data_IF_525207233046
#
_entry.id   IF_525207233046
#
_cell.length_a   1.000
_cell.length_b   1.000
_cell.length_c   1.000
_cell.angle_alpha   90.00
_cell.angle_beta   90.00
_cell.angle_gamma   90.00
#
_symmetry.space_group_name_H-M   'P 1'
#
loop_
_entity.id
_entity.type
_entity.pdbx_description
1 polymer ?
#
# COMPACT_ATOMS: atom_id res chain seq x y z
N UNK A 1 -30.95 5.69 4.29
CA UNK A 1 -30.03 5.46 4.63
C UNK A 1 -29.01 6.35 4.84
N UNK A 2 -28.10 6.29 5.98
CA UNK A 2 -27.18 7.18 6.27
C UNK A 2 -26.44 7.95 5.39
N UNK A 3 -26.37 8.98 5.43
CA UNK A 3 -25.16 9.75 4.22
C UNK A 3 -24.25 9.25 4.45
N UNK A 4 -23.48 8.89 3.21
CA UNK A 4 -22.01 8.09 2.95
C UNK A 4 -20.92 9.45 3.25
N UNK A 5 -21.32 10.51 2.55
CA UNK A 5 -20.19 11.75 2.22
C UNK A 5 -20.21 12.53 4.39
N UNK A 6 -20.19 11.78 4.91
CA UNK A 6 -20.16 12.35 6.62
C UNK A 6 -18.82 13.06 6.52
N UNK A 7 -18.19 13.27 5.97
CA UNK A 7 -17.29 14.15 5.81
C UNK A 7 -17.05 15.31 5.09
N UNK A 8 -16.92 14.52 3.60
CA UNK A 8 -16.93 15.86 2.15
C UNK A 8 -18.00 16.83 2.07
N UNK A 9 -19.15 16.86 3.18
CA UNK A 9 -20.74 17.41 2.94
C UNK A 9 -19.83 18.75 3.31
N UNK A 10 -19.17 18.57 4.52
CA UNK A 10 -18.65 19.97 4.60
C UNK A 10 -17.49 20.73 3.44
N UNK A 11 -17.32 20.25 2.90
CA UNK A 11 -16.93 21.04 1.68
C UNK A 11 -17.94 20.64 0.35
N UNK A 12 -18.30 20.18 0.31
CA UNK A 12 -19.22 19.99 -1.05
C UNK A 12 -21.06 20.88 -0.47
N UNK A 13 -21.32 21.11 0.38
CA UNK A 13 -22.63 21.31 0.54
C UNK A 13 -22.86 22.53 1.81
N UNK A 14 -21.71 22.72 2.66
CA UNK A 14 -21.61 24.40 3.42
C UNK A 14 -21.35 25.09 2.48
N UNK A 15 -22.80 25.77 2.29
CA UNK A 15 -22.67 27.22 1.56
C UNK A 15 -21.85 28.13 2.14
N UNK A 16 -21.37 28.28 3.08
CA UNK A 16 -19.99 29.20 3.63
C UNK A 16 -18.75 28.61 2.77
N UNK A 17 -18.82 27.48 2.33
CA UNK A 17 -17.06 27.04 1.37
C UNK A 17 -17.26 27.09 -0.28
N UNK A 18 -17.69 28.38 -0.48
CA UNK A 18 -18.03 28.59 -1.71
C UNK A 18 -16.54 28.63 -2.58
N UNK A 19 -15.47 28.70 -1.84
CA UNK A 19 -13.93 28.32 -2.18
C UNK A 19 -13.14 26.85 -2.91
N UNK A 20 -14.19 26.25 -1.67
CA UNK A 20 -13.78 24.45 -1.88
C UNK A 20 -14.51 24.06 -2.98
N UNK A 21 -15.94 24.46 -3.06
CA UNK A 21 -16.70 24.28 -4.05
C UNK A 21 -16.30 24.43 -5.51
N UNK A 22 -16.02 25.56 -5.78
CA UNK A 22 -14.95 25.91 -6.84
C UNK A 22 -13.67 25.67 -7.59
N UNK A 23 -12.65 25.08 -6.38
CA UNK A 23 -11.78 24.16 -6.55
C UNK A 23 -12.22 22.79 -6.74
N UNK A 24 -13.36 22.07 -6.44
CA UNK A 24 -13.69 20.95 -6.77
C UNK A 24 -14.69 20.98 -7.98
N UNK A 25 -14.97 22.04 -8.77
CA UNK A 25 -15.30 21.97 -10.08
C UNK A 25 -14.37 22.25 -10.61
N UNK A 26 -13.31 22.93 -10.27
CA UNK A 26 -12.07 22.90 -10.86
C UNK A 26 -11.12 21.98 -11.29
N UNK A 27 -11.25 20.91 -10.56
CA UNK A 27 -10.81 19.63 -10.83
C UNK A 27 -11.91 18.86 -11.62
N UNK A 28 -12.55 18.91 -12.03
CA UNK A 28 -13.55 18.38 -12.68
C UNK A 28 -15.23 17.55 -12.31
N UNK A 29 -15.47 17.79 -11.27
CA UNK A 29 -16.55 17.61 -10.28
C UNK A 29 -17.91 18.21 -11.26
N UNK A 30 -19.24 17.61 -11.10
CA UNK A 30 -19.91 17.81 -11.68
C UNK A 30 -21.06 17.86 -10.08
N UNK A 31 -22.28 18.86 -10.64
CA UNK A 31 -23.07 19.08 -9.56
C UNK A 31 -23.12 17.67 -8.86
N UNK A 32 -23.84 16.80 -9.74
CA UNK A 32 -24.29 14.99 -9.22
C UNK A 32 -23.02 14.57 -8.03
N UNK A 33 -22.14 15.43 -8.88
CA UNK A 33 -20.87 14.48 -7.92
C UNK A 33 -20.76 14.87 -5.97
N UNK A 34 -21.03 16.09 -6.31
CA UNK A 34 -21.05 17.29 -4.82
C UNK A 34 -22.17 16.40 -3.77
N UNK A 35 -22.71 15.54 -3.96
CA UNK A 35 -23.52 14.48 -3.04
C UNK A 35 -22.79 13.11 -2.71
N UNK A 36 -21.53 13.20 -3.65
CA UNK A 36 -21.50 11.10 -3.33
C UNK A 36 -20.24 11.34 -2.42
N UNK A 37 -19.83 10.48 -1.48
CA UNK A 37 -18.93 10.30 -0.93
C UNK A 37 -17.70 10.25 -1.68
N UNK A 38 -16.51 10.96 -1.36
CA UNK A 38 -14.92 11.25 -1.67
C UNK A 38 -14.15 10.01 -1.32
N UNK A 39 -13.58 9.37 -1.66
CA UNK A 39 -12.41 8.09 -1.15
C UNK A 39 -11.23 8.88 -2.00
N UNK A 40 -10.38 8.97 -0.77
CA UNK A 40 -8.56 9.33 -0.84
C UNK A 40 -8.13 8.26 -1.03
N UNK A 41 -7.68 8.04 -2.05
CA UNK A 41 -6.71 6.79 -3.14
C UNK A 41 -5.30 7.37 -2.95
N UNK A 42 -4.75 6.86 -1.71
CA UNK A 42 -3.22 7.10 -1.56
C UNK A 42 -2.20 5.64 -2.03
N UNK A 43 -1.28 6.41 -2.80
CA UNK A 43 -0.23 5.63 -3.27
C UNK A 43 0.94 5.99 -3.18
N UNK A 44 1.55 4.90 -2.97
CA UNK A 44 3.40 4.70 -2.57
C UNK A 44 4.00 4.77 -3.99
N UNK A 45 3.26 4.72 -5.11
CA UNK A 45 3.90 4.50 -6.21
C UNK A 45 5.14 5.97 -6.90
N UNK A 46 6.36 5.49 -7.11
CA UNK A 46 7.75 6.03 -7.57
C UNK A 46 8.36 4.82 -8.31
N UNK A 47 8.79 5.80 -9.37
CA UNK A 47 9.25 4.78 -10.45
C UNK A 47 10.68 3.99 -10.02
N UNK A 48 11.32 4.61 -8.90
CA UNK A 48 13.22 4.17 -9.02
C UNK A 48 13.37 2.45 -7.80
N UNK A 49 12.18 1.81 -7.44
CA UNK A 49 12.15 1.03 -7.05
C UNK A 49 10.97 -0.24 -7.45
N UNK A 50 11.36 -1.16 -7.94
CA UNK A 50 10.58 -2.38 -7.90
C UNK A 50 9.57 -2.53 -7.49
N UNK A 51 9.26 -2.15 -5.76
CA UNK A 51 8.10 -2.27 -5.05
C UNK A 51 7.24 -1.84 -5.48
N UNK A 52 7.45 -0.14 -6.13
CA UNK A 52 6.41 1.27 -5.68
C UNK A 52 6.08 0.96 -7.34
N UNK A 53 7.29 0.80 -8.24
CA UNK A 53 7.20 0.94 -9.57
C UNK A 53 5.50 1.12 -10.38
N UNK A 54 4.67 0.19 -10.04
CA UNK A 54 3.91 0.07 -10.67
C UNK A 54 2.47 -0.03 -9.93
N UNK A 55 2.15 1.09 -8.91
CA UNK A 55 1.58 1.01 -8.05
C UNK A 55 0.83 2.00 -7.98
N UNK A 56 1.01 3.22 -9.11
CA UNK A 56 0.68 4.66 -9.59
C UNK A 56 -0.71 3.62 -10.72
N UNK A 57 -0.02 2.73 -11.66
CA UNK A 57 -1.35 1.86 -12.51
C UNK A 57 -1.78 0.99 -11.83
N UNK A 58 -1.68 0.66 -10.96
CA UNK A 58 -2.93 0.08 -9.64
C UNK A 58 -3.87 1.04 -8.76
N UNK A 59 -3.57 2.12 -8.78
CA UNK A 59 -3.98 2.85 -8.05
C UNK A 59 -5.06 3.80 -9.29
N UNK A 60 -4.45 3.79 -10.19
CA UNK A 60 -5.45 4.62 -11.57
C UNK A 60 -6.89 3.48 -11.51
N UNK A 61 -6.20 2.29 -11.88
CA UNK A 61 -7.30 1.36 -12.11
C UNK A 61 -8.15 1.51 -10.84
N UNK A 62 -8.27 1.58 -9.65
CA UNK A 62 -9.40 1.36 -8.38
C UNK A 62 -9.95 2.48 -8.58
N UNK A 63 -9.17 3.84 -9.09
CA UNK A 63 -10.28 5.00 -9.08
C UNK A 63 -11.08 4.76 -9.53
N UNK A 64 -10.46 4.40 -11.13
CA UNK A 64 -11.90 4.09 -12.20
C UNK A 64 -12.98 3.36 -11.27
N UNK A 65 -12.66 2.17 -10.82
CA UNK A 65 -14.00 1.07 -10.67
C UNK A 65 -14.91 2.12 -9.20
N UNK A 66 -13.75 2.89 -8.31
CA UNK A 66 -14.63 3.62 -7.64
C UNK A 66 -15.33 4.86 -7.67
N UNK A 67 -15.13 5.18 -8.94
CA UNK A 67 -16.10 6.04 -9.75
C UNK A 67 -17.27 5.60 -10.51
N UNK A 68 -16.67 3.98 -10.81
CA UNK A 68 -17.71 3.27 -11.78
C UNK A 68 -18.98 2.96 -10.17
N UNK A 69 -18.46 2.69 -9.11
CA UNK A 69 -19.20 2.12 -7.97
C UNK A 69 -19.63 3.30 -7.28
N UNK A 70 -20.39 4.37 -8.13
CA UNK A 70 -21.11 5.65 -7.72
C UNK A 70 -20.35 6.72 -6.80
N UNK A 71 -19.48 6.24 -6.54
CA UNK A 71 -18.14 7.83 -4.80
C UNK A 71 -16.89 8.25 -6.37
N UNK A 72 -16.89 8.86 -5.77
CA UNK A 72 -15.74 10.19 -5.74
C UNK A 72 -14.35 9.47 -5.88
N UNK A 73 -13.69 9.10 -7.03
CA UNK A 73 -12.50 8.47 -6.53
C UNK A 73 -11.23 9.72 -6.54
N UNK A 74 -10.09 10.66 -5.87
CA UNK A 74 -9.38 10.99 -5.74
C UNK A 74 -7.98 10.81 -5.30
N UNK A 75 -7.07 10.20 -6.00
CA UNK A 75 -5.45 10.19 -6.37
C UNK A 75 -4.75 11.11 -5.19
N UNK A 76 -3.97 10.53 -4.49
CA UNK A 76 -3.04 11.13 -3.84
C UNK A 76 -1.50 10.63 -3.94
N UNK A 77 -0.78 11.46 -3.63
CA UNK A 77 0.53 10.58 -3.28
C UNK A 77 1.09 10.45 -2.28
N UNK A 78 1.86 9.67 -1.39
CA UNK A 78 2.88 9.75 -0.62
C UNK A 78 4.23 9.33 -0.70
N UNK A 79 5.39 9.43 -0.02
CA UNK A 79 6.91 9.17 -0.74
C UNK A 79 7.32 7.56 -0.33
N UNK A 80 8.18 6.80 -0.85
CA UNK A 80 8.54 5.74 0.16
C UNK A 80 10.15 5.71 -0.41
N UNK A 81 10.59 4.55 -0.11
CA UNK A 81 12.02 4.18 0.27
C UNK A 81 12.24 2.94 -0.12
N UNK A 82 13.43 2.31 -0.96
CA UNK A 82 13.54 1.18 -0.88
C UNK A 82 14.96 0.54 0.36
N UNK A 83 14.59 0.02 0.63
CA UNK A 83 14.99 -0.79 2.20
C UNK A 83 16.29 -1.92 1.18
N UNK A 84 15.59 -2.04 -0.12
CA UNK A 84 16.98 -3.17 -0.31
C UNK A 84 17.96 -2.22 -1.26
N UNK A 85 18.15 -0.81 -1.98
CA UNK A 85 19.01 -0.25 -1.82
C UNK A 85 19.72 0.78 -1.47
N UNK A 86 19.25 1.07 -0.15
CA UNK A 86 19.77 1.97 1.28
C UNK A 86 20.65 0.86 2.19
N UNK A 87 20.53 -0.09 1.87
CA UNK A 87 21.21 -1.16 2.59
C UNK A 87 22.50 -1.30 2.65
N UNK A 88 23.55 -1.12 3.92
CA UNK A 88 24.97 -0.78 3.73
C UNK A 88 25.43 0.52 3.50
N UNK A 89 24.32 0.95 3.64
CA UNK A 89 25.01 2.71 3.12
C UNK A 89 23.49 3.46 4.54
N UNK A 90 24.63 4.67 4.39
CA UNK A 90 24.18 5.76 5.37
C UNK A 90 22.49 6.10 5.12
N UNK A 91 21.84 6.29 3.76
CA UNK A 91 21.05 6.10 3.30
C UNK A 91 19.81 5.56 4.90
N UNK A 92 20.31 4.62 5.24
CA UNK A 92 19.68 3.76 5.81
C UNK A 92 18.95 4.01 6.78
N UNK A 93 19.28 4.85 7.27
CA UNK A 93 18.91 6.03 8.25
C UNK A 93 17.28 6.81 8.14
N UNK A 94 17.10 7.01 6.80
CA UNK A 94 15.57 7.71 6.60
C UNK A 94 14.72 6.64 6.37
N UNK A 95 14.99 4.63 6.80
CA UNK A 95 14.23 4.06 6.28
C UNK A 95 12.94 3.98 7.15
N UNK A 96 13.14 3.92 8.66
CA UNK A 96 12.16 3.87 9.63
C UNK A 96 11.40 4.91 9.94
N UNK A 97 12.12 6.40 9.68
CA UNK A 97 11.40 7.27 10.07
C UNK A 97 10.21 7.59 8.70
N UNK A 98 10.50 7.04 7.72
CA UNK A 98 9.58 6.87 6.12
C UNK A 98 8.52 6.30 6.72
N UNK A 99 8.09 5.42 7.56
CA UNK A 99 6.86 5.10 8.05
C UNK A 99 6.09 6.54 8.76
N UNK A 100 6.91 6.88 9.83
CA UNK A 100 6.15 8.36 10.21
C UNK A 100 5.64 9.18 9.10
N UNK A 101 6.31 9.92 8.10
CA UNK A 101 6.40 10.45 7.04
C UNK A 101 5.33 10.40 6.27
N UNK A 102 4.73 9.02 5.96
CA UNK A 102 3.68 8.08 5.10
C UNK A 102 2.51 8.32 5.98
N UNK A 103 2.67 7.91 7.63
CA UNK A 103 1.43 8.32 8.20
C UNK A 103 0.67 9.47 8.16
N UNK A 104 1.90 10.30 8.27
CA UNK A 104 1.81 12.23 8.60
C UNK A 104 1.07 12.76 7.59
N UNK A 105 1.24 12.07 6.09
CA UNK A 105 1.57 12.65 4.99
C UNK A 105 -0.17 11.76 4.29
N UNK A 106 -0.63 10.91 4.90
CA UNK A 106 -2.16 10.07 4.54
C UNK A 106 -2.67 11.32 5.67
N UNK A 107 -2.67 10.92 6.56
CA UNK A 107 -3.27 12.07 7.83
C UNK A 107 -3.73 13.07 7.10
N UNK A 108 -2.75 14.04 6.77
CA UNK A 108 -2.94 15.65 6.38
C UNK A 108 -3.24 15.86 5.13
N UNK A 109 -3.42 14.91 4.26
CA UNK A 109 -4.19 14.85 2.89
C UNK A 109 -5.83 14.34 3.28
N UNK A 110 -5.46 13.39 4.30
CA UNK A 110 -7.10 12.98 4.45
C UNK A 110 -8.46 14.11 5.00
N UNK A 111 -7.16 14.50 5.89
CA UNK A 111 -7.79 14.96 7.19
C UNK A 111 -8.57 16.93 6.57
N UNK A 112 -7.35 17.19 6.02
CA UNK A 112 -7.38 18.48 5.01
C UNK A 112 -8.43 18.70 3.88
N UNK A 113 -8.49 17.34 2.87
CA UNK A 113 -9.24 17.31 1.77
C UNK A 113 -10.91 16.30 2.34
N UNK A 114 -10.90 16.67 3.78
CA UNK A 114 -12.22 15.85 4.30
C UNK A 114 -12.87 14.92 3.81
N UNK A 115 -11.86 13.87 3.09
CA UNK A 115 -12.07 12.36 2.18
C UNK A 115 -13.27 11.52 3.22
N UNK A 116 -14.06 10.95 2.71
CA UNK A 116 -14.97 10.15 3.63
C UNK A 116 -14.81 8.52 4.07
N UNK A 117 -13.61 8.19 2.79
CA UNK A 117 -13.11 6.69 3.11
C UNK A 117 -11.54 6.86 2.26
N UNK A 118 -10.89 5.72 2.63
CA UNK A 118 -9.31 6.03 2.16
C UNK A 118 -9.23 4.26 1.52
N UNK A 119 -8.48 4.48 0.11
CA UNK A 119 -7.84 3.57 -0.29
C UNK A 119 -6.46 3.25 0.20
N UNK A 120 -5.01 3.29 0.81
CA UNK A 120 -4.22 2.98 0.82
C UNK A 120 -3.39 2.17 -0.50
N UNK A 121 -2.63 2.17 -1.46
CA UNK A 121 -1.76 1.53 -1.95
C UNK A 121 -0.50 1.13 -1.78
N UNK A 122 -0.13 0.07 -1.81
CA UNK A 122 1.02 0.09 -0.26
C UNK A 122 2.27 -0.64 -1.63
N UNK A 123 3.28 -0.65 -1.33
CA UNK A 123 4.11 -2.39 -2.01
C UNK A 123 5.82 -2.27 -1.45
N UNK A 124 5.95 -1.15 -0.12
CA UNK A 124 7.60 -1.61 0.53
C UNK A 124 7.39 -2.00 1.84
N UNK A 125 8.60 -2.16 2.30
CA UNK A 125 8.32 -2.63 3.99
C UNK A 125 7.57 -1.53 4.81
N UNK A 126 7.97 -0.49 5.29
CA UNK A 126 7.62 0.75 5.42
C UNK A 126 6.28 1.50 5.41
N UNK A 127 6.15 1.44 3.96
CA UNK A 127 4.83 1.95 3.40
C UNK A 127 3.44 0.68 3.82
N UNK A 128 3.36 -0.17 4.43
CA UNK A 128 2.40 -1.12 4.89
C UNK A 128 1.73 -0.36 6.81
N UNK A 129 2.75 -0.46 7.40
CA UNK A 129 2.91 -0.38 8.71
C UNK A 129 2.13 1.39 9.16
N UNK A 130 3.03 2.35 7.79
CA UNK A 130 2.84 3.46 7.65
C UNK A 130 1.48 3.73 7.46
N UNK A 131 1.07 3.73 6.11
CA UNK A 131 -0.43 3.81 5.93
C UNK A 131 -1.58 3.11 7.14
N UNK A 132 -1.42 2.09 7.55
CA UNK A 132 -2.08 1.41 8.77
C UNK A 132 -2.04 2.38 9.65
N UNK A 133 -0.93 3.10 10.48
CA UNK A 133 -1.11 4.17 11.44
C UNK A 133 -2.17 5.55 11.01
N UNK A 134 -1.86 5.73 9.80
CA UNK A 134 -2.98 7.09 9.41
C UNK A 134 -4.39 6.24 9.26
N UNK A 135 -4.42 5.41 8.85
CA UNK A 135 -6.06 4.72 8.56
C UNK A 135 -6.50 4.75 10.15
N UNK A 136 -5.40 4.24 11.15
CA UNK A 136 -6.14 3.95 12.35
C UNK A 136 -6.29 5.25 12.76
N UNK A 137 -5.62 5.99 12.87
CA UNK A 137 -5.78 7.30 13.49
C UNK A 137 -6.66 8.30 12.55
N UNK A 138 -7.24 7.98 11.80
CA UNK A 138 -8.00 8.94 11.04
C UNK A 138 -9.38 8.42 11.42
N UNK A 139 -9.47 6.99 11.68
CA UNK A 139 -10.92 6.18 11.98
C UNK A 139 -11.84 6.47 11.18
N UNK A 140 -11.88 6.50 9.44
CA UNK A 140 -12.48 6.68 8.56
C UNK A 140 -12.62 5.27 7.94
N UNK A 141 -13.99 4.70 7.14
CA UNK A 141 -14.00 3.64 6.33
C UNK A 141 -12.91 3.61 5.66
N UNK A 142 -11.83 2.41 5.46
CA UNK A 142 -10.51 2.36 4.82
C UNK A 142 -10.12 0.82 4.52
N UNK A 143 -9.38 0.68 3.33
CA UNK A 143 -8.82 -0.56 3.04
C UNK A 143 -7.40 -0.63 2.85
N UNK A 144 -6.42 -1.26 3.16
CA UNK A 144 -5.29 -1.39 2.41
C UNK A 144 -5.32 -2.34 1.43
N UNK A 145 -4.54 -1.96 0.26
CA UNK A 145 -4.25 -2.91 -0.77
C UNK A 145 -2.66 -2.77 -1.08
N UNK A 146 -2.22 -4.06 -0.62
CA UNK A 146 -0.52 -4.51 -1.07
C UNK A 146 -0.67 -5.19 -2.61
N UNK A 147 0.49 -3.68 -2.99
CA UNK A 147 0.64 -4.54 -4.42
C UNK A 147 1.44 -5.24 -5.25
N UNK A 148 1.47 -6.46 -4.15
CA UNK A 148 2.08 -7.94 -4.57
C UNK A 148 3.72 -8.13 -4.40
N UNK A 149 3.72 -9.09 -4.47
CA UNK A 149 5.28 -9.71 -4.19
C UNK A 149 5.95 -9.54 -5.62
N UNK A 150 7.34 -9.62 -5.92
CA UNK A 150 7.85 -9.85 -7.18
C UNK A 150 7.92 -11.17 -7.57
N UNK A 151 8.08 -11.84 -8.75
CA UNK A 151 8.31 -13.53 -8.82
C UNK A 151 9.50 -13.50 -8.30
N UNK A 152 10.30 -14.92 -8.31
CA UNK A 152 12.23 -14.76 -8.53
C UNK A 152 12.63 -14.74 -9.51
N UNK A 153 13.48 -14.31 -9.25
CA UNK A 153 14.57 -13.97 -10.78
C UNK A 153 15.02 -15.66 -11.31
N UNK A 154 16.01 -15.71 -11.87
CA UNK A 154 16.24 -16.95 -12.40
C UNK A 154 17.36 -16.81 -13.29
N UNK A 155 18.66 -17.90 -12.93
CA UNK A 155 19.33 -17.36 -13.65
C UNK A 155 20.41 -18.95 -13.83
N UNK A 156 20.88 -19.58 -14.72
CA UNK A 156 21.52 -20.79 -14.89
C UNK A 156 20.65 -21.81 -13.92
N UNK A 157 19.19 -22.10 -14.03
CA UNK A 157 18.52 -22.58 -13.49
C UNK A 157 18.34 -22.83 -12.01
N UNK A 158 18.88 -21.47 -11.28
CA UNK A 158 18.77 -21.23 -9.65
C UNK A 158 18.28 -19.91 -9.71
N UNK A 159 16.95 -19.90 -8.65
CA UNK A 159 16.28 -18.88 -8.63
C UNK A 159 16.22 -18.39 -7.75
N UNK A 160 16.32 -17.20 -8.00
CA UNK A 160 17.28 -15.57 -7.33
C UNK A 160 16.67 -15.10 -6.82
N UNK A 161 16.87 -13.77 -6.10
CA UNK A 161 15.95 -12.90 -4.95
C UNK A 161 16.96 -11.66 -4.77
N UNK A 162 16.61 -11.06 -3.92
CA UNK A 162 17.22 -9.68 -3.63
C UNK A 162 18.68 -10.21 -2.24
N UNK A 163 18.04 -11.27 -1.77
CA UNK A 163 19.39 -12.02 -1.00
C UNK A 163 20.39 -12.40 -1.36
N UNK A 164 20.06 -13.25 -2.37
CA UNK A 164 20.99 -13.98 -3.96
C UNK A 164 22.15 -12.79 -3.85
N UNK A 165 21.59 -11.34 -4.38
CA UNK A 165 22.49 -10.27 -4.85
C UNK A 165 23.55 -10.10 -3.83
N UNK A 166 22.59 -9.67 -2.09
CA UNK A 166 23.70 -9.38 -1.19
C UNK A 166 24.61 -10.74 -0.87
N UNK A 167 24.25 -11.88 -0.79
CA UNK A 167 24.89 -13.02 -0.84
C UNK A 167 26.61 -13.12 -1.69
N UNK A 168 26.07 -13.11 -3.21
CA UNK A 168 26.95 -13.17 -4.18
C UNK A 168 27.97 -12.17 -3.50
N UNK A 169 27.91 -10.87 -3.19
CA UNK A 169 29.17 -9.86 -3.28
C UNK A 169 30.04 -10.70 -1.76
N UNK A 170 29.84 -11.54 -1.43
CA UNK A 170 29.99 -12.29 -0.24
C UNK A 170 31.39 -13.36 -0.44
N UNK A 171 29.75 -14.30 -1.53
CA UNK A 171 30.84 -15.47 -2.41
C UNK A 171 31.79 -14.86 -2.93
N UNK A 172 31.59 -14.00 -3.82
CA UNK A 172 32.74 -13.34 -5.00
C UNK A 172 33.98 -12.95 -4.20
N UNK A 173 33.77 -12.48 -2.70
CA UNK A 173 34.92 -12.07 -1.79
C UNK A 173 35.52 -13.33 -1.73
N UNK A 174 35.23 -14.07 -1.10
CA UNK A 174 35.36 -15.59 -0.44
C UNK A 174 36.31 -16.85 -2.00
N UNK A 175 36.64 -15.88 -3.12
CA UNK A 175 37.23 -16.48 -4.39
C UNK A 175 35.49 -17.42 -4.82
N UNK A 176 34.73 -17.82 -4.37
CA UNK A 176 33.41 -18.66 -4.99
C UNK A 176 33.12 -18.48 -5.99
N UNK A 177 32.70 -16.98 -6.42
CA UNK A 177 31.86 -16.69 -7.50
C UNK A 177 32.82 -15.73 -8.25
N UNK A 178 32.78 -15.73 -9.52
CA UNK A 178 33.41 -14.92 -10.50
C UNK A 178 32.85 -13.41 -10.75
N UNK A 179 33.75 -12.66 -11.14
CA UNK A 179 33.31 -11.17 -11.24
C UNK A 179 32.25 -10.97 -12.30
N UNK A 180 32.05 -12.01 -13.56
CA UNK A 180 31.21 -11.99 -14.57
C UNK A 180 29.81 -13.33 -13.51
N UNK A 181 30.17 -13.99 -12.61
CA UNK A 181 28.80 -14.81 -12.28
C UNK A 181 28.02 -14.02 -11.50
N UNK A 182 29.01 -13.04 -10.67
CA UNK A 182 28.98 -12.02 -10.18
C UNK A 182 27.46 -10.97 -10.50
N UNK A 183 28.15 -10.53 -11.90
CA UNK A 183 27.39 -9.49 -12.09
C UNK A 183 25.87 -10.48 -13.18
N UNK A 184 26.33 -11.86 -12.68
CA UNK A 184 24.99 -12.39 -13.53
C UNK A 184 23.72 -12.32 -12.43
N UNK A 185 24.52 -12.75 -11.76
CA UNK A 185 23.39 -12.69 -10.21
C UNK A 185 22.68 -11.08 -10.36
N UNK A 186 23.59 -10.02 -10.26
CA UNK A 186 22.52 -9.03 -9.70
C UNK A 186 22.01 -8.61 -10.87
N UNK A 187 22.18 -8.99 -11.90
CA UNK A 187 21.06 -8.57 -13.28
C UNK A 187 19.99 -9.10 -13.27
N UNK A 188 20.08 -10.63 -12.96
CA UNK A 188 18.56 -11.66 -12.70
C UNK A 188 18.25 -11.88 -11.70
N UNK A 189 18.31 -10.76 -10.63
CA UNK A 189 17.27 -11.30 -9.57
C UNK A 189 16.27 -10.03 -9.15
N UNK A 190 16.20 -9.61 -9.43
CA UNK A 190 14.61 -8.30 -9.20
C UNK A 190 14.51 -8.65 -11.08
N UNK A 191 13.22 -9.45 -11.43
CA UNK A 191 13.31 -9.68 -12.75
C UNK A 191 12.39 -8.31 -13.05
N UNK A 192 11.28 -8.10 -12.59
CA UNK A 192 10.01 -6.64 -12.51
C UNK A 192 9.50 -6.07 -11.12
N UNK A 193 8.40 -5.66 -11.36
CA UNK A 193 7.68 -4.91 -9.92
C UNK A 193 6.97 -6.17 -8.82
N UNK A 194 7.01 -5.42 -7.92
CA UNK A 194 7.01 -6.11 -6.86
C UNK A 194 7.74 -5.76 -5.50
N UNK A 195 7.05 -6.33 -4.31
CA UNK A 195 8.31 -6.61 -3.10
C UNK A 195 8.55 -7.19 -3.15
N UNK A 196 9.92 -7.81 -1.94
CA UNK A 196 10.70 -8.94 -1.70
C UNK A 196 10.06 -10.17 -1.82
N UNK A 197 10.41 -10.81 -2.50
CA UNK A 197 10.06 -12.07 -2.74
C UNK A 197 9.69 -13.34 -0.78
N UNK A 198 10.60 -12.91 -0.22
CA UNK A 198 11.31 -14.26 1.20
C UNK A 198 9.47 -13.58 2.21
N UNK A 199 9.88 -13.96 2.62
CA UNK A 199 8.82 -13.49 4.40
C UNK A 199 9.94 -12.04 5.10
N UNK A 200 10.13 -11.25 4.59
CA UNK A 200 10.61 -10.14 5.24
C UNK A 200 9.36 -9.31 5.44
N UNK A 201 9.96 -8.15 5.96
CA UNK A 201 9.06 -7.24 6.38
C UNK A 201 7.67 -7.35 5.91
N UNK A 202 7.76 -6.74 4.38
CA UNK A 202 6.89 -6.62 3.08
C UNK A 202 5.59 -7.87 3.27
N UNK A 203 6.20 -8.58 3.32
CA UNK A 203 5.48 -9.89 2.81
C UNK A 203 4.71 -10.22 4.05
N UNK A 204 5.54 -10.25 5.57
CA UNK A 204 5.22 -10.54 6.89
C UNK A 204 3.97 -9.71 6.92
N UNK A 205 4.43 -7.94 6.91
CA UNK A 205 3.06 -6.94 7.12
C UNK A 205 1.56 -7.10 6.78
N UNK A 206 2.09 -7.71 4.63
CA UNK A 206 1.01 -7.58 4.10
C UNK A 206 0.03 -8.98 4.61
N UNK A 207 0.58 -10.44 4.78
CA UNK A 207 0.10 -11.51 5.30
C UNK A 207 -0.86 -11.00 6.88
N UNK A 208 -0.23 -10.02 7.83
CA UNK A 208 -0.22 -9.50 9.01
C UNK A 208 -1.44 -8.79 8.51
N UNK A 209 -1.50 -7.63 7.85
CA UNK A 209 -2.87 -7.00 7.84
C UNK A 209 -3.87 -7.52 7.32
N UNK A 210 -3.70 -8.51 6.01
CA UNK A 210 -4.65 -9.45 5.74
C UNK A 210 -5.74 -10.06 7.32
N UNK A 211 -4.89 -10.34 8.12
CA UNK A 211 -5.44 -11.68 9.19
C UNK A 211 -5.50 -10.43 10.11
N UNK A 212 -5.60 -8.81 10.31
CA UNK A 212 -6.08 -7.72 10.61
C UNK A 212 -7.50 -7.60 10.46
N UNK A 213 -7.55 -8.23 9.13
CA UNK A 213 -8.86 -7.82 8.89
C UNK A 213 -8.95 -6.69 7.91
N UNK A 214 -7.68 -5.52 7.58
CA UNK A 214 -7.75 -4.59 7.01
C UNK A 214 -7.47 -4.67 5.29
N UNK A 215 -7.27 -6.00 4.94
CA UNK A 215 -6.89 -5.95 3.67
C UNK A 215 -8.15 -7.11 3.02
N UNK A 216 -8.39 -7.36 1.70
CA UNK A 216 -9.15 -8.13 1.34
C UNK A 216 -8.47 -9.35 0.98
N UNK A 217 -9.62 -10.59 1.26
CA UNK A 217 -9.02 -11.90 1.10
C UNK A 217 -7.86 -12.12 0.43
N UNK A 218 -6.89 -13.18 -0.09
CA UNK A 218 -6.00 -12.98 -1.06
C UNK A 218 -4.83 -11.50 -1.01
N UNK A 219 -5.25 -10.93 -1.38
CA UNK A 219 -4.91 -9.64 -1.25
C UNK A 219 -3.01 -10.28 -1.00
N UNK A 220 -2.40 -10.07 0.36
CA UNK A 220 -1.56 -10.36 0.40
C UNK A 220 -0.66 -11.95 -0.34
N UNK A 221 -1.37 -12.15 -0.79
CA UNK A 221 -0.69 -13.67 -1.72
C UNK A 221 -0.61 -13.19 -3.45
N UNK A 222 -1.10 -12.75 -3.71
CA UNK A 222 -1.15 -12.50 -5.37
C UNK A 222 0.13 -11.67 -5.60
N UNK A 223 0.60 -12.24 -6.57
CA UNK A 223 1.86 -11.33 -6.86
C UNK A 223 1.72 -9.98 -8.24
N UNK A 224 2.39 -9.29 -8.08
CA UNK A 224 2.63 -7.65 -8.30
C UNK A 224 2.33 -7.75 -9.82
N UNK A 225 2.97 -8.79 -10.93
CA UNK A 225 2.38 -9.11 -12.26
C UNK A 225 1.49 -10.11 -12.52
N UNK A 226 0.42 -10.73 -11.54
CA UNK A 226 -0.60 -11.48 -11.69
C UNK A 226 -1.50 -10.94 -12.35
N UNK A 227 -1.92 -11.67 -13.27
CA UNK A 227 -3.49 -10.65 -13.40
C UNK A 227 -4.33 -10.94 -12.98
N UNK A 228 -5.09 -11.51 -11.86
CA UNK A 228 -5.56 -11.01 -10.48
C UNK A 228 -5.11 -9.96 -9.71
N UNK A 229 -3.95 -9.14 -9.60
CA UNK A 229 -3.27 -8.00 -8.67
C UNK A 229 -4.96 -7.10 -9.79
N UNK A 230 -5.27 -6.63 -10.73
CA UNK A 230 -5.86 -5.47 -11.25
C UNK A 230 -7.33 -5.97 -11.09
N UNK A 231 -7.56 -7.72 -11.14
CA UNK A 231 -8.79 -7.60 -10.70
C UNK A 231 -9.34 -7.36 -9.43
N UNK A 232 -8.26 -6.98 -8.28
CA UNK A 232 -9.09 -6.37 -7.21
C UNK A 232 -9.23 -4.98 -7.11
N UNK A 233 -9.65 -4.47 -8.09
CA UNK A 233 -9.56 -3.17 -8.14
C UNK A 233 -11.22 -3.11 -7.81
N UNK A 234 -12.08 -3.80 -8.82
CA UNK A 234 -13.69 -4.04 -8.78
C UNK A 234 -13.74 -4.58 -7.03
N UNK A 235 -12.93 -5.05 -6.92
CA UNK A 235 -13.46 -5.87 -5.47
C UNK A 235 -13.16 -4.91 -4.61
N UNK A 236 -11.85 -3.94 -4.26
CA UNK A 236 -12.23 -2.99 -3.45
C UNK A 236 -12.74 -1.41 -3.47
N UNK A 237 -13.52 -1.40 -4.62
CA UNK A 237 -14.51 -0.03 -4.69
C UNK A 237 -15.56 -0.63 -4.34
N UNK A 238 -15.99 -2.19 -4.30
CA UNK A 238 -17.31 -2.57 -3.92
C UNK A 238 -17.50 -2.38 -2.76
N UNK A 239 -15.88 -2.80 -2.11
CA UNK A 239 -15.74 -3.52 -0.79
C UNK A 239 -15.58 -1.84 0.07
N UNK A 240 -14.97 -0.46 -0.37
CA UNK A 240 -15.02 0.23 0.30
C UNK A 240 -16.32 1.14 0.35
N UNK A 241 -17.64 0.70 -0.72
CA UNK A 241 -18.89 1.15 -0.52
C UNK A 241 -19.23 0.71 0.15
N UNK A 242 -19.19 -0.47 0.75
CA UNK A 242 -19.94 -1.43 1.51
C UNK A 242 -19.03 -1.14 3.20
N UNK A 243 -18.21 -0.40 3.45
CA UNK A 243 -17.91 0.34 4.86
C UNK A 243 -18.62 1.32 4.77
N UNK A 244 -18.79 1.79 3.72
CA UNK A 244 -19.27 3.49 3.63
C UNK A 244 -20.52 3.27 4.16
N UNK A 245 -21.45 2.45 3.34
CA UNK A 245 -22.89 2.65 3.92
C UNK A 245 -22.88 1.50 5.15
N UNK A 246 -21.95 0.88 5.56
CA UNK A 246 -22.06 0.26 7.49
C UNK A 246 -21.23 1.12 8.21
N UNK A 247 -20.32 2.32 7.94
CA UNK A 247 -19.77 3.28 8.66
C UNK A 247 -18.65 2.21 9.50
N UNK A 248 -18.53 0.88 8.70
CA UNK A 248 -17.49 0.40 9.22
C UNK A 248 -16.35 0.84 9.50
N UNK A 249 -14.97 1.19 10.68
CA UNK A 249 -14.08 1.98 10.27
C UNK A 249 -13.13 1.01 11.43
N UNK A 250 -11.91 1.38 10.86
CA UNK A 250 -10.55 0.71 11.43
C UNK A 250 -10.70 0.24 13.02
N UNK A 251 -11.19 1.34 13.68
CA UNK A 251 -11.33 1.07 15.33
C UNK A 251 -12.48 0.04 15.57
N UNK A 252 -13.43 -0.47 14.45
CA UNK A 252 -14.49 -1.30 14.83
C UNK A 252 -13.52 -3.00 14.27
N UNK A 253 -12.44 -3.26 13.37
CA UNK A 253 -11.91 -4.18 12.64
C UNK A 253 -10.37 -4.10 13.58
N UNK A 254 -10.14 -3.20 14.26
CA UNK A 254 -8.72 -3.49 15.10
C UNK A 254 -8.91 -3.46 16.47
N UNK A 255 -9.62 -4.95 16.70
CA UNK A 255 -9.54 -5.27 18.03
C UNK A 255 -8.44 -6.18 18.91
N UNK A 256 -8.23 -6.11 19.64
CA UNK A 256 -6.95 -6.86 20.65
C UNK A 256 -7.01 -8.25 19.61
N UNK A 257 -8.44 -9.04 19.91
CA UNK A 257 -8.59 -10.61 19.21
C UNK A 257 -7.99 -10.27 17.35
N UNK A 258 -8.32 -9.08 16.86
CA UNK A 258 -7.43 -9.05 15.30
C UNK A 258 -6.10 -9.14 15.70
N UNK A 259 -5.15 -8.68 16.09
CA UNK A 259 -3.88 -8.04 16.76
C UNK A 259 -3.61 -9.56 16.80
N UNK A 260 -4.41 -10.63 17.57
CA UNK A 260 -3.53 -12.11 18.48
C UNK A 260 -3.68 -12.62 16.94
N UNK A 261 -4.43 -12.48 15.90
CA UNK A 261 -4.95 -13.36 15.03
C UNK A 261 -3.62 -13.06 14.19
N UNK A 262 -3.37 -11.54 13.95
CA UNK A 262 -1.84 -11.12 13.04
C UNK A 262 -0.72 -11.58 13.79
N UNK A 263 -0.37 -11.85 15.25
CA UNK A 263 0.71 -12.13 15.90
C UNK A 263 0.84 -13.65 15.33
N UNK A 264 -0.60 -14.20 15.65
CA UNK A 264 -0.41 -16.17 15.16
C UNK A 264 -0.30 -16.15 13.76
N UNK A 265 -0.25 -15.35 12.67
CA UNK A 265 -0.28 -15.47 11.25
C UNK A 265 1.51 -15.15 11.26
N UNK A 266 2.18 -14.01 12.12
CA UNK A 266 2.90 -13.77 11.61
C UNK A 266 4.25 -14.87 12.48
N UNK A 267 3.76 -15.20 13.57
CA UNK A 267 4.59 -16.54 14.01
C UNK A 267 4.44 -17.76 13.25
N UNK A 268 3.13 -18.47 12.94
CA UNK A 268 3.19 -19.53 11.66
C UNK A 268 3.67 -19.56 10.72
N UNK A 269 4.55 -18.19 10.34
CA UNK A 269 5.05 -17.95 8.44
C UNK A 269 6.30 -17.73 9.11
N UNK A 270 6.88 -17.51 10.00
CA UNK A 270 7.92 -17.14 10.08
C UNK A 270 8.45 -15.65 10.10
N UNK A 271 7.59 -15.13 10.10
CA UNK A 271 7.43 -13.53 9.69
C UNK A 271 8.67 -12.82 10.43
N UNK A 272 9.41 -11.64 9.49
CA UNK A 272 10.41 -10.64 10.13
C UNK A 272 9.95 -9.91 11.99
N UNK A 273 10.85 -10.12 12.75
CA UNK A 273 10.83 -9.30 13.90
C UNK A 273 10.48 -8.02 14.04
N UNK A 274 10.47 -7.09 13.03
CA UNK A 274 9.77 -5.78 12.27
C UNK A 274 8.46 -5.71 12.60
N UNK A 275 8.03 -6.72 12.81
CA UNK A 275 6.38 -7.11 12.73
C UNK A 275 6.24 -6.71 14.12
N UNK A 276 7.34 -6.66 14.93
CA UNK A 276 7.25 -6.74 16.62
C UNK A 276 7.33 -4.85 16.81
N UNK A 277 8.00 -4.19 16.26
CA UNK A 277 8.18 -2.74 16.14
C UNK A 277 6.91 -2.33 15.38
N UNK A 278 6.04 -2.59 14.38
CA UNK A 278 4.92 -2.39 13.19
C UNK A 278 3.77 -2.25 13.85
#
# INVERSE_FOLDING_TARGET
MAALNKYSRRLTQDPTQPGAQAMLYGIGLKPEDMAKAQVGIASTGWEGNPCNMHLNALAARIREEVWGAGLVGLTFHTIGVSDGMSMGTPGMRYSLPSREIIADSIETVVGAQWYDAVIAVVGCDKNMPGAMMALARLDRPAILCYGGTISPGCWNGRKLDIVSAFEALGEQRAGKLSPEEFQMVVRHACPGPGACGGMYTANTMAAAIEALGMSLPYNSSIPATHPRKTEEAPRLAAAIRRLLERDLKPSDILTREAFENAVTVVVALGGSTNAVLH
#
